data_IF_316821278855
#
_entry.id   IF_316821278855
#
_cell.length_a   1.000
_cell.length_b   1.000
_cell.length_c   1.000
_cell.angle_alpha   90.00
_cell.angle_beta   90.00
_cell.angle_gamma   90.00
#
_symmetry.space_group_name_H-M   'P 1'
#
loop_
_entity.id
_entity.type
_entity.pdbx_description
1 polymer ?
#
# COMPACT_ATOMS: atom_id res chain seq x y z
N UNK A 1 -1.27 2.59 30.25
CA UNK A 1 -1.38 1.39 29.77
C UNK A 1 -1.87 0.97 28.00
N UNK A 2 -0.93 1.65 27.09
CA UNK A 2 -1.08 1.95 26.06
C UNK A 2 -0.70 0.40 25.18
N UNK A 3 -1.98 0.15 24.70
CA UNK A 3 -1.70 -1.73 24.28
C UNK A 3 -1.14 -1.11 22.82
N UNK A 4 -0.05 -1.71 22.30
CA UNK A 4 0.79 -2.32 21.61
C UNK A 4 0.64 -2.71 20.43
N UNK A 5 -0.24 -1.64 19.31
CA UNK A 5 -0.86 -1.40 18.46
C UNK A 5 0.58 -0.15 17.48
N UNK A 6 0.60 -0.14 17.98
CA UNK A 6 1.88 0.82 17.62
C UNK A 6 3.37 0.31 17.04
N UNK A 7 3.63 -1.12 16.91
CA UNK A 7 4.25 -1.93 16.14
C UNK A 7 4.51 -2.05 14.76
N UNK A 8 2.87 -2.49 14.22
CA UNK A 8 3.40 -2.45 13.17
C UNK A 8 2.73 -1.51 12.30
N UNK A 9 3.96 -1.05 11.27
CA UNK A 9 3.94 -0.10 10.24
C UNK A 9 2.99 -0.95 9.16
N UNK A 10 1.52 -0.13 9.15
CA UNK A 10 0.87 -0.29 8.30
C UNK A 10 1.16 0.15 7.49
N UNK A 11 1.23 -1.45 6.52
CA UNK A 11 2.02 -1.55 5.04
C UNK A 11 0.33 -0.60 4.55
N UNK A 12 0.54 0.62 4.20
CA UNK A 12 -0.67 1.32 2.76
C UNK A 12 0.14 0.69 1.67
N UNK A 13 -0.61 -0.21 0.70
CA UNK A 13 -0.18 -0.36 -0.68
C UNK A 13 -0.83 0.70 -1.20
N UNK A 14 0.75 1.66 -1.69
CA UNK A 14 0.07 2.91 -2.54
C UNK A 14 -0.21 3.09 -3.20
N UNK A 15 0.20 1.91 -4.12
CA UNK A 15 -0.02 1.56 -5.64
C UNK A 15 -1.64 1.50 -5.89
N UNK A 16 -2.61 1.37 -4.73
CA UNK A 16 -4.15 0.99 -5.18
C UNK A 16 -4.84 2.07 -4.75
N UNK A 17 -4.14 3.51 -4.55
CA UNK A 17 -4.79 4.26 -3.50
C UNK A 17 -4.03 5.81 -4.40
N UNK A 18 -4.65 6.50 -4.51
CA UNK A 18 -4.13 7.37 -5.03
C UNK A 18 -4.58 9.02 -4.09
N UNK A 19 -4.10 9.51 -3.51
CA UNK A 19 -4.15 10.14 -2.57
C UNK A 19 -4.40 11.77 -3.14
N UNK A 20 -5.07 12.16 -2.84
CA UNK A 20 -6.00 13.79 -3.66
C UNK A 20 -5.77 14.88 -2.53
N UNK A 21 -5.59 14.08 -1.11
CA UNK A 21 -5.44 15.50 0.03
C UNK A 21 -3.74 15.74 -0.01
N UNK A 22 -3.59 16.57 -0.57
CA UNK A 22 -2.41 17.32 -0.57
C UNK A 22 -1.06 17.26 0.59
N UNK A 23 -2.02 17.63 1.84
CA UNK A 23 -1.66 17.66 3.31
C UNK A 23 -1.70 16.36 3.59
N UNK A 24 -2.24 15.46 3.68
CA UNK A 24 -1.97 14.00 3.93
C UNK A 24 -1.02 13.06 2.53
N UNK A 25 -1.11 13.58 1.64
CA UNK A 25 0.00 13.02 0.84
C UNK A 25 1.27 13.56 1.03
N UNK A 26 1.93 15.02 1.24
CA UNK A 26 2.59 15.70 1.94
C UNK A 26 2.92 14.47 3.21
N UNK A 27 2.20 14.75 3.86
CA UNK A 27 2.59 13.60 5.22
C UNK A 27 2.80 12.31 5.28
N UNK A 28 2.20 11.99 4.37
CA UNK A 28 2.58 10.03 4.39
C UNK A 28 4.11 10.59 2.93
N UNK A 29 4.50 11.18 2.52
CA UNK A 29 5.73 11.20 1.97
C UNK A 29 7.14 11.48 3.02
N UNK A 30 6.23 12.57 3.59
CA UNK A 30 7.40 12.67 5.04
C UNK A 30 7.49 11.65 5.99
N UNK A 31 6.87 10.84 5.56
CA UNK A 31 6.85 9.42 6.61
C UNK A 31 6.37 9.84 8.29
N UNK A 32 5.51 11.46 8.57
CA UNK A 32 4.63 11.42 9.55
C UNK A 32 3.54 10.52 10.07
N UNK A 33 3.71 10.64 11.03
CA UNK A 33 2.42 10.06 11.99
C UNK A 33 1.60 10.51 11.64
N UNK A 34 0.23 9.88 10.88
CA UNK A 34 -1.09 9.80 10.70
C UNK A 34 -2.29 9.85 12.05
N UNK A 35 -2.83 10.58 12.20
CA UNK A 35 -3.96 10.46 13.28
C UNK A 35 -5.02 9.18 12.97
N UNK A 36 -5.59 8.67 14.32
CA UNK A 36 -6.13 7.65 13.79
C UNK A 36 -7.65 7.64 12.88
N UNK A 37 -8.04 8.92 12.52
CA UNK A 37 -9.14 9.02 11.52
C UNK A 37 -8.12 8.95 9.81
N UNK A 38 -7.22 9.59 9.73
CA UNK A 38 -6.84 9.63 8.53
C UNK A 38 -6.11 7.91 8.13
N UNK A 39 -6.07 7.58 9.08
CA UNK A 39 -5.27 5.92 9.10
C UNK A 39 -6.87 5.04 8.75
N UNK A 40 -7.76 4.93 9.72
CA UNK A 40 -9.04 4.61 9.02
C UNK A 40 -9.32 4.79 7.53
N UNK A 41 -9.17 5.82 7.26
CA UNK A 41 -10.03 6.28 5.77
C UNK A 41 -8.60 5.76 4.72
N UNK A 42 -7.60 6.27 5.25
CA UNK A 42 -6.77 5.17 4.03
C UNK A 42 -6.82 3.80 3.90
N UNK A 43 -6.88 2.88 5.30
CA UNK A 43 -7.26 1.63 5.16
C UNK A 43 -8.65 0.96 4.80
N UNK A 44 -9.60 1.85 5.04
CA UNK A 44 -10.63 1.81 4.30
C UNK A 44 -10.73 2.04 3.17
N UNK A 45 -10.48 2.97 2.51
CA UNK A 45 -10.17 3.32 1.06
C UNK A 45 -9.53 1.89 0.00
N UNK A 46 -8.01 1.16 0.85
CA UNK A 46 -7.43 0.40 0.27
C UNK A 46 -8.20 -1.17 0.32
N UNK A 47 -9.13 -1.15 1.51
CA UNK A 47 -10.37 -2.34 1.35
C UNK A 47 -10.97 -2.26 0.52
N UNK A 48 -11.53 -0.95 0.01
CA UNK A 48 -12.54 -0.77 -1.07
C UNK A 48 -11.71 -0.95 -2.69
N UNK A 49 -10.74 -0.29 -2.83
CA UNK A 49 -10.06 -0.63 -3.95
C UNK A 49 -9.48 -2.51 -4.09
N UNK A 50 -9.38 -3.19 -3.14
CA UNK A 50 -8.75 -4.26 -3.25
C UNK A 50 -9.83 -5.53 -3.44
N UNK A 51 -11.07 -4.94 -2.51
CA UNK A 51 -12.52 -5.32 -2.63
C UNK A 51 -13.34 -5.60 -4.56
N UNK A 52 -12.59 -4.52 -5.05
CA UNK A 52 -12.82 -4.45 -6.57
C UNK A 52 -12.19 -5.45 -7.29
N UNK A 53 -10.71 -6.13 -7.44
CA UNK A 53 -10.10 -6.56 -7.86
C UNK A 53 -10.71 -7.75 -8.70
N UNK A 54 -11.55 -8.94 -7.63
CA UNK A 54 -11.81 -10.00 -8.45
C UNK A 54 -13.33 -9.57 -9.45
N UNK A 55 -13.73 -8.63 -9.34
CA UNK A 55 -14.71 -8.70 -10.46
C UNK A 55 -13.90 -7.52 -11.73
N UNK A 56 -12.59 -7.34 -11.22
CA UNK A 56 -12.21 -6.25 -12.41
C UNK A 56 -11.38 -7.55 -13.47
N UNK A 57 -11.38 -7.88 -12.53
CA UNK A 57 -10.08 -9.04 -13.43
C UNK A 57 -10.56 -10.45 -13.42
N UNK A 58 -11.49 -10.73 -12.74
CA UNK A 58 -12.40 -12.09 -13.12
C UNK A 58 -11.09 -13.14 -12.89
N UNK A 59 -10.84 -12.55 -11.58
CA UNK A 59 -10.29 -13.82 -10.54
C UNK A 59 -10.64 -13.36 -9.26
N UNK A 60 -10.62 -14.63 -8.73
CA UNK A 60 -11.47 -15.16 -7.08
C UNK A 60 -10.54 -14.08 -6.22
N UNK A 61 -11.48 -14.00 -4.90
CA UNK A 61 -10.30 -13.06 -3.80
C UNK A 61 -8.61 -13.63 -3.91
N UNK A 62 -8.82 -14.86 -3.70
CA UNK A 62 -7.76 -16.21 -3.19
C UNK A 62 -6.47 -15.77 -4.11
N UNK A 63 -6.68 -15.80 -5.13
CA UNK A 63 -5.69 -15.12 -6.09
C UNK A 63 -5.28 -13.80 -5.95
N UNK A 64 -6.40 -12.61 -5.83
CA UNK A 64 -5.83 -11.65 -5.64
C UNK A 64 -5.03 -11.88 -4.28
N UNK A 65 -4.88 -11.81 -3.19
CA UNK A 65 -4.69 -12.04 -1.88
C UNK A 65 -3.28 -12.89 -2.53
N UNK A 66 -2.89 -13.78 -3.05
CA UNK A 66 -1.93 -14.73 -3.22
C UNK A 66 -1.17 -13.73 -3.82
N UNK A 67 -1.85 -13.07 -5.55
CA UNK A 67 -0.83 -11.81 -6.02
C UNK A 67 -0.20 -11.13 -5.19
N UNK A 68 -1.05 -10.64 -4.09
CA UNK A 68 -0.22 -9.20 -3.40
C UNK A 68 0.69 -9.96 -2.33
N UNK A 69 0.06 -11.12 -1.65
CA UNK A 69 1.59 -11.92 -0.82
C UNK A 69 2.52 -12.36 -1.52
N UNK A 70 2.92 -12.65 -2.64
CA UNK A 70 4.07 -12.89 -3.66
C UNK A 70 4.47 -11.48 -4.21
N UNK A 71 3.77 -10.67 -4.49
CA UNK A 71 4.27 -9.50 -4.85
C UNK A 71 5.58 -8.58 -4.14
N UNK A 72 4.83 -9.10 -2.51
CA UNK A 72 6.24 -8.43 -1.10
C UNK A 72 7.43 -8.97 -1.80
N UNK A 73 8.09 -9.87 -2.71
CA UNK A 73 9.11 -10.11 -2.89
C UNK A 73 10.00 -9.52 -3.80
N UNK A 74 9.25 -8.73 -4.71
CA UNK A 74 9.76 -7.71 -5.87
C UNK A 74 9.55 -6.48 -5.55
N UNK A 75 8.40 -6.13 -4.59
CA UNK A 75 7.96 -4.66 -4.22
C UNK A 75 7.90 -4.59 -2.64
N UNK A 76 8.94 -5.59 -2.07
CA UNK A 76 9.36 -4.52 -0.43
C UNK A 76 8.58 -3.49 0.02
N UNK A 77 8.61 -3.44 1.42
CA UNK A 77 7.72 -2.24 1.72
C UNK A 77 8.97 -1.92 2.53
N UNK A 78 10.22 -2.33 2.50
CA UNK A 78 11.40 -2.25 3.59
C UNK A 78 12.99 -2.02 2.46
N UNK A 79 12.65 -2.05 0.97
CA UNK A 79 13.62 -1.94 0.67
C UNK A 79 13.63 -1.13 -0.80
N UNK A 80 14.02 -0.94 -1.67
CA UNK A 80 13.96 -0.48 -2.85
C UNK A 80 12.90 -1.69 -4.18
N UNK A 81 12.18 -1.48 -4.74
CA UNK A 81 11.36 -2.50 -5.49
C UNK A 81 11.90 -2.48 -6.79
N UNK A 82 12.20 -4.27 -7.02
CA UNK A 82 12.94 -4.54 -8.17
C UNK A 82 11.56 -4.29 -9.52
N UNK A 83 11.21 -3.20 -9.97
CA UNK A 83 10.03 -3.11 -11.01
C UNK A 83 10.38 -3.96 -11.61
N UNK A 84 11.33 -3.88 -12.53
CA UNK A 84 11.66 -4.90 -13.85
C UNK A 84 11.44 -6.03 -14.15
N UNK A 85 11.12 -6.72 -12.82
CA UNK A 85 10.39 -8.10 -12.34
C UNK A 85 9.23 -8.50 -11.92
N UNK A 86 8.66 -7.00 -12.12
CA UNK A 86 7.25 -7.06 -11.24
C UNK A 86 5.83 -7.39 -12.61
N UNK A 87 5.25 -8.05 -12.61
CA UNK A 87 4.19 -8.11 -13.66
C UNK A 87 3.14 -6.86 -13.46
N UNK A 88 3.12 -6.06 -12.27
CA UNK A 88 2.35 -4.78 -12.67
C UNK A 88 2.98 -3.45 -13.28
N UNK A 89 4.52 -3.46 -13.89
CA UNK A 89 5.34 -2.58 -13.92
C UNK A 89 4.77 -1.97 -15.19
N UNK A 90 4.01 -2.50 -16.23
CA UNK A 90 3.60 -1.65 -17.31
C UNK A 90 2.50 -0.85 -16.84
N UNK A 91 1.61 -0.81 -15.53
CA UNK A 91 0.57 0.29 -15.33
C UNK A 91 0.51 0.72 -13.79
N UNK A 92 1.91 0.16 -13.34
CA UNK A 92 2.14 1.19 -11.86
C UNK A 92 2.71 2.34 -11.81
N UNK A 93 2.08 2.99 -11.44
CA UNK A 93 2.56 4.37 -11.15
C UNK A 93 3.58 5.01 -10.54
N UNK A 94 4.72 3.54 -9.92
CA UNK A 94 5.90 3.87 -9.74
C UNK A 94 5.92 4.94 -8.66
N UNK A 95 5.00 4.89 -7.54
CA UNK A 95 4.88 5.79 -6.11
C UNK A 95 5.80 5.50 -5.27
N UNK A 96 7.34 5.39 -5.69
CA UNK A 96 8.43 4.54 -4.71
C UNK A 96 8.51 5.87 -3.36
N UNK A 97 8.55 6.57 -3.78
CA UNK A 97 8.59 7.84 -2.42
C UNK A 97 7.14 7.67 -1.19
N UNK A 98 6.08 6.71 -1.19
CA UNK A 98 5.21 6.29 -0.24
C UNK A 98 5.75 4.94 0.12
N UNK A 99 7.08 4.22 0.05
CA UNK A 99 7.35 3.18 0.14
C UNK A 99 8.26 3.27 2.03
N UNK A 100 8.31 2.53 2.68
CA UNK A 100 9.02 2.98 4.25
C UNK A 100 10.72 2.61 3.81
N UNK A 101 11.67 3.09 3.31
CA UNK A 101 13.25 2.54 3.43
C UNK A 101 13.39 2.17 4.94
N UNK A 102 14.18 0.88 5.18
CA UNK A 102 14.73 0.70 6.48
C UNK A 102 16.30 1.33 6.09
N UNK A 103 16.65 1.90 6.79
CA UNK A 103 18.10 2.23 7.43
C UNK A 103 18.54 1.96 8.50
#
# INVERSE_FOLDING_TARGET
MIPSLLKEKTILLPEVLDVRDEILREKLERRELVSASEEREIRFAAYQAVEKLPDLSGRTMATVDEYFFFSRKRCPEMSEPDCSSCSADPVCAHRKELFQPVF
#
